data_IF_661727465450
#
_entry.id   IF_661727465450
#
_cell.length_a   1.000
_cell.length_b   1.000
_cell.length_c   1.000
_cell.angle_alpha   90.00
_cell.angle_beta   90.00
_cell.angle_gamma   90.00
#
_symmetry.space_group_name_H-M   'P 1'
#
loop_
_entity.id
_entity.type
_entity.pdbx_description
1 polymer ?
#
# COMPACT_ATOMS: atom_id res chain seq x y z
N UNK A 1 23.48 4.83 5.42
CA UNK A 1 22.77 3.82 4.51
C UNK A 1 21.86 4.41 3.63
N UNK A 2 22.20 4.33 2.60
CA UNK A 2 21.66 4.81 1.12
C UNK A 2 21.66 4.45 -0.17
N UNK A 3 22.57 3.22 -0.12
CA UNK A 3 22.80 2.92 -1.77
C UNK A 3 22.22 1.79 -1.89
N UNK A 4 21.08 0.96 -1.32
CA UNK A 4 20.28 0.06 -1.17
C UNK A 4 18.86 0.20 -1.88
N UNK A 5 18.51 1.46 -1.71
CA UNK A 5 17.02 1.66 -2.38
C UNK A 5 17.10 2.69 -3.45
N UNK A 6 17.42 1.52 -4.90
CA UNK A 6 17.04 1.75 -6.19
C UNK A 6 15.81 0.92 -6.92
N UNK A 7 15.56 1.25 -7.60
CA UNK A 7 14.49 0.31 -8.58
C UNK A 7 15.43 -0.45 -9.10
N UNK A 8 14.92 -1.46 -9.12
CA UNK A 8 16.06 -2.48 -9.75
C UNK A 8 15.08 -3.71 -10.97
N UNK A 9 15.27 -4.19 -11.78
CA UNK A 9 15.09 -5.22 -12.30
C UNK A 9 13.30 -4.76 -12.98
N UNK A 10 13.00 -3.28 -13.15
CA UNK A 10 11.82 -2.91 -14.19
C UNK A 10 11.44 -3.41 -15.22
N UNK A 11 10.82 -3.81 -15.74
CA UNK A 11 10.22 -4.71 -16.52
C UNK A 11 8.86 -4.37 -16.90
N UNK A 12 8.21 -4.73 -18.10
CA UNK A 12 6.85 -4.61 -18.40
C UNK A 12 6.24 -6.08 -18.54
N UNK A 13 5.29 -6.95 -17.98
CA UNK A 13 4.74 -7.92 -17.69
C UNK A 13 3.35 -8.06 -17.98
N UNK A 14 2.52 -9.34 -18.13
CA UNK A 14 1.32 -9.56 -18.40
C UNK A 14 0.08 -9.74 -17.16
N UNK A 15 -0.69 -9.40 -17.52
CA UNK A 15 -2.09 -9.06 -16.42
C UNK A 15 -1.87 -11.20 -15.85
N UNK A 16 -1.28 -11.72 -15.85
CA UNK A 16 -1.15 -13.32 -15.31
C UNK A 16 -0.09 -13.28 -14.48
N UNK A 17 1.02 -12.30 -14.33
CA UNK A 17 1.73 -12.58 -13.44
C UNK A 17 1.64 -11.56 -12.34
N UNK A 18 1.01 -10.37 -12.12
CA UNK A 18 0.30 -9.90 -11.13
C UNK A 18 -0.95 -10.33 -10.63
N UNK A 19 -1.74 -11.47 -11.31
CA UNK A 19 -2.64 -12.25 -10.23
C UNK A 19 -2.92 -12.79 -9.21
N UNK A 20 -2.03 -13.04 -8.72
CA UNK A 20 -1.79 -13.38 -7.02
C UNK A 20 -2.14 -11.98 -6.52
N UNK A 21 -1.39 -10.77 -6.47
CA UNK A 21 -1.19 -9.79 -6.20
C UNK A 21 -2.46 -9.25 -6.58
N UNK A 22 -3.40 -9.13 -7.63
CA UNK A 22 -5.19 -8.43 -7.44
C UNK A 22 -6.15 -9.30 -6.72
N UNK A 23 -5.54 -10.41 -6.40
CA UNK A 23 -6.39 -11.22 -5.35
C UNK A 23 -6.35 -11.10 -4.33
N UNK A 24 -5.18 -10.83 -3.72
CA UNK A 24 -4.66 -10.18 -2.64
C UNK A 24 -5.78 -8.69 -2.17
N UNK A 25 -4.95 -8.06 -3.16
CA UNK A 25 -5.85 -6.85 -2.94
C UNK A 25 -7.33 -6.69 -2.63
N UNK A 26 -7.75 -7.35 -3.46
CA UNK A 26 -9.22 -7.51 -3.66
C UNK A 26 -9.84 -8.53 -1.93
N UNK A 27 -9.18 -9.59 -1.67
CA UNK A 27 -9.37 -10.08 -0.32
C UNK A 27 -9.23 -8.99 0.82
N UNK A 28 -8.09 -8.43 0.97
CA UNK A 28 -7.59 -7.54 2.16
C UNK A 28 -8.10 -6.32 2.39
N UNK A 29 -8.46 -5.53 0.64
CA UNK A 29 -8.41 -3.76 0.75
C UNK A 29 -10.02 -4.17 0.64
N UNK A 30 -10.78 -5.29 -0.46
CA UNK A 30 -12.04 -5.34 -1.18
C UNK A 30 -12.15 -4.10 -2.04
N UNK A 31 -10.90 -3.92 -2.59
CA UNK A 31 -10.20 -3.53 -4.46
C UNK A 31 -10.49 -4.18 -5.44
N UNK A 32 -10.71 -3.25 -6.72
CA UNK A 32 -9.92 -3.76 -7.90
C UNK A 32 -9.49 -2.69 -8.35
N UNK A 33 -8.04 -3.13 -8.57
CA UNK A 33 -7.00 -2.36 -9.22
C UNK A 33 -7.20 -2.09 -10.62
N UNK A 34 -8.34 -2.53 -11.09
CA UNK A 34 -8.67 -1.77 -12.60
C UNK A 34 -7.63 -1.69 -13.42
N UNK A 35 -6.99 -2.59 -13.36
CA UNK A 35 -5.58 -3.04 -14.31
C UNK A 35 -6.03 -3.44 -15.93
N UNK A 36 -6.98 -3.46 -15.95
CA UNK A 36 -7.53 -3.84 -17.98
C UNK A 36 -7.29 -2.86 -18.81
N UNK A 37 -6.65 -3.45 -20.00
CA UNK A 37 -6.04 -2.64 -20.59
C UNK A 37 -4.78 -1.69 -20.74
N UNK A 38 -4.15 -1.58 -19.00
CA UNK A 38 -3.16 -1.14 -18.77
C UNK A 38 -1.91 -1.48 -18.97
N UNK A 39 -0.90 -0.55 -19.23
CA UNK A 39 0.43 -0.80 -19.03
C UNK A 39 0.87 -1.19 -17.91
N UNK A 40 1.42 -2.35 -17.75
CA UNK A 40 2.01 -2.97 -16.42
C UNK A 40 3.17 -3.38 -16.28
N UNK A 41 3.95 -2.68 -15.13
CA UNK A 41 5.70 -3.59 -14.74
C UNK A 41 5.35 -3.80 -13.61
N UNK A 42 6.91 -4.74 -13.76
CA UNK A 42 7.07 -5.17 -12.10
C UNK A 42 8.84 -4.27 -11.69
N UNK A 43 9.05 -4.19 -10.67
CA UNK A 43 10.10 -3.85 -10.55
C UNK A 43 10.53 -4.08 -9.24
N UNK A 44 11.58 -4.31 -8.39
CA UNK A 44 12.43 -4.40 -7.22
C UNK A 44 12.64 -2.87 -6.43
N UNK A 45 11.93 -2.84 -4.98
CA UNK A 45 12.77 -1.89 -4.32
C UNK A 45 13.06 -2.01 -3.13
N UNK A 46 14.36 -2.23 -2.68
CA UNK A 46 15.16 -2.64 -1.54
C UNK A 46 14.48 -4.45 -1.11
N UNK A 47 13.36 -4.25 -0.39
CA UNK A 47 13.17 -5.67 -0.23
C UNK A 47 11.58 -5.64 -0.53
N UNK A 48 11.37 -4.58 -1.07
CA UNK A 48 9.77 -4.52 -2.04
C UNK A 48 9.21 -5.05 -3.39
N UNK A 49 8.57 -5.67 -3.53
CA UNK A 49 8.13 -5.77 -5.25
C UNK A 49 7.10 -4.75 -5.22
N UNK A 50 7.26 -3.97 -6.83
CA UNK A 50 6.30 -3.30 -6.90
C UNK A 50 5.85 -3.03 -8.22
N UNK A 51 4.41 -2.81 -8.25
CA UNK A 51 3.71 -3.04 -9.61
C UNK A 51 3.28 -1.16 -9.78
N UNK A 52 3.13 -1.13 -11.52
CA UNK A 52 3.07 -0.36 -11.49
C UNK A 52 1.94 -0.35 -12.72
N UNK A 53 1.07 0.42 -13.04
CA UNK A 53 0.06 0.52 -13.86
C UNK A 53 0.04 2.39 -14.24
N UNK A 54 0.26 2.00 -15.65
CA UNK A 54 0.61 3.38 -16.50
C UNK A 54 1.51 3.95 -15.86
N UNK A 55 2.59 3.91 -15.78
CA UNK A 55 4.05 4.11 -15.33
C UNK A 55 4.06 4.68 -13.93
N UNK A 56 2.45 4.41 -13.04
CA UNK A 56 2.70 5.05 -11.61
C UNK A 56 2.71 3.76 -10.50
N UNK A 57 3.56 3.62 -9.73
CA UNK A 57 3.52 2.68 -8.54
C UNK A 57 2.17 2.50 -7.92
N UNK A 58 1.16 1.47 -7.93
CA UNK A 58 -0.01 1.28 -7.57
C UNK A 58 -0.21 0.54 -6.09
N UNK A 59 0.77 -0.76 -6.02
CA UNK A 59 0.56 -1.53 -5.51
C UNK A 59 2.22 -2.12 -5.10
N UNK A 60 2.21 -2.89 -4.24
CA UNK A 60 3.73 -2.89 -3.46
C UNK A 60 3.48 -4.79 -2.67
N UNK A 61 4.39 -5.33 -2.84
CA UNK A 61 4.31 -6.85 -1.90
C UNK A 61 5.66 -6.81 -1.44
N UNK A 62 5.53 -6.95 -0.07
CA UNK A 62 6.63 -7.11 0.99
C UNK A 62 6.35 -8.38 1.82
N UNK A 63 7.75 -8.57 2.49
CA UNK A 63 7.53 -9.85 3.82
C UNK A 63 8.15 -9.13 4.69
N UNK A 64 7.14 -9.97 5.97
CA UNK A 64 7.75 -9.20 7.44
C UNK A 64 8.88 -10.32 7.57
N UNK A 65 9.28 -10.09 9.15
CA UNK A 65 10.61 -10.74 9.40
C UNK A 65 9.99 -12.43 9.54
N UNK A 66 9.02 -12.92 9.34
CA UNK A 66 8.68 -14.10 9.39
C UNK A 66 8.79 -14.91 7.99
N UNK A 67 8.94 -14.15 6.86
CA UNK A 67 8.88 -14.26 5.41
C UNK A 67 7.55 -14.57 5.02
N UNK A 68 6.26 -13.68 5.79
CA UNK A 68 4.73 -13.66 5.43
C UNK A 68 4.70 -12.53 4.61
N UNK A 69 3.90 -12.52 3.56
CA UNK A 69 3.89 -11.91 2.41
C UNK A 69 2.76 -11.09 2.90
N UNK A 70 2.72 -10.19 2.78
CA UNK A 70 1.90 -8.47 2.20
C UNK A 70 1.80 -7.87 1.48
N UNK A 71 0.38 -7.78 0.66
CA UNK A 71 0.26 -6.92 -0.10
C UNK A 71 -0.36 -5.63 -0.08
N UNK A 72 -0.49 -4.53 -0.64
CA UNK A 72 -0.65 -3.21 -0.23
C UNK A 72 -0.94 -2.01 -1.40
N UNK A 73 -1.95 -1.50 -0.84
CA UNK A 73 -1.47 -0.38 -1.92
C UNK A 73 -0.34 0.90 -1.71
N UNK A 74 0.06 1.82 -2.73
CA UNK A 74 1.28 2.70 -2.18
C UNK A 74 0.04 4.03 -1.57
N UNK A 75 0.94 5.09 -1.74
CA UNK A 75 -0.16 6.13 -1.46
C UNK A 75 -1.11 6.61 -2.73
N UNK A 76 -0.40 6.48 -3.54
CA UNK A 76 -1.06 6.80 -5.36
C UNK A 76 -2.10 5.69 -5.79
N UNK A 77 -1.76 4.74 -5.07
CA UNK A 77 -2.89 3.49 -5.32
C UNK A 77 -4.11 4.13 -4.35
N UNK A 78 -3.88 4.22 -2.81
CA UNK A 78 -4.70 4.87 -2.34
C UNK A 78 -5.73 5.79 -2.53
N UNK A 79 -5.23 6.93 -3.43
CA UNK A 79 -5.55 7.74 -3.99
C UNK A 79 -6.71 7.91 -5.05
N UNK A 80 -6.65 6.64 -5.33
CA UNK A 80 -7.76 6.20 -6.30
C UNK A 80 -8.29 5.18 -6.18
N UNK A 81 -8.37 4.47 -4.38
CA UNK A 81 -9.58 3.90 -3.95
C UNK A 81 -9.39 4.26 -2.48
N UNK A 82 -9.57 4.99 -1.83
CA UNK A 82 -9.95 5.93 -0.68
C UNK A 82 -11.18 5.54 -0.13
N UNK A 83 -11.91 4.55 -0.68
CA UNK A 83 -12.75 3.60 -0.01
C UNK A 83 -11.88 2.55 0.61
N UNK A 84 -10.92 1.95 -0.19
CA UNK A 84 -10.38 0.85 0.35
C UNK A 84 -10.34 0.46 2.23
N UNK A 85 -10.71 -0.68 2.36
CA UNK A 85 -10.37 -1.53 4.10
C UNK A 85 -9.05 -1.33 4.82
N UNK A 86 -8.99 -1.95 6.15
CA UNK A 86 -7.65 -1.62 6.59
C UNK A 86 -7.12 0.03 6.92
N UNK A 87 -7.88 0.79 7.02
CA UNK A 87 -7.64 2.41 7.10
C UNK A 87 -7.92 2.82 8.98
N UNK A 88 -7.03 3.33 8.87
CA UNK A 88 -6.86 4.12 10.09
C UNK A 88 -7.48 6.18 10.34
N UNK A 89 -8.12 6.36 10.88
CA UNK A 89 -8.38 7.69 10.81
C UNK A 89 -7.68 8.15 12.11
N UNK A 90 -6.95 9.86 11.77
CA UNK A 90 -6.37 10.20 12.51
C UNK A 90 -6.97 11.95 12.78
N UNK A 91 -6.54 12.16 13.47
CA UNK A 91 -6.60 14.02 13.53
C UNK A 91 -5.24 14.69 12.87
N UNK A 92 -6.25 15.84 12.90
CA UNK A 92 -4.87 17.04 12.00
C UNK A 92 -3.78 17.47 12.97
N UNK A 93 -3.81 16.82 13.93
CA UNK A 93 -2.72 16.95 14.98
C UNK A 93 -1.64 16.27 15.07
N UNK A 94 -1.96 14.67 14.39
CA UNK A 94 -1.26 13.98 14.24
C UNK A 94 -0.53 14.15 13.01
N UNK A 95 -0.85 14.63 11.98
CA UNK A 95 -0.56 14.50 10.19
C UNK A 95 0.61 15.67 10.38
N UNK A 96 1.53 16.25 10.77
CA UNK A 96 2.42 16.62 10.88
C UNK A 96 3.42 15.60 11.58
N UNK A 97 3.57 15.25 12.08
CA UNK A 97 4.14 14.16 12.57
C UNK A 97 4.54 13.17 11.78
N UNK A 98 3.41 12.21 11.46
CA UNK A 98 3.53 11.19 10.66
C UNK A 98 4.05 11.78 9.23
N UNK A 99 3.82 12.68 8.92
CA UNK A 99 4.44 13.07 7.55
C UNK A 99 6.35 13.05 7.38
N UNK A 100 6.73 13.23 9.17
CA UNK A 100 7.98 13.40 9.35
C UNK A 100 8.27 11.78 9.48
N UNK A 101 7.57 11.13 9.65
CA UNK A 101 8.08 9.85 9.71
C UNK A 101 7.62 9.42 11.11
N UNK A 102 7.06 9.76 11.60
CA UNK A 102 6.56 8.61 13.79
C UNK A 102 5.80 8.15 13.31
N UNK A 103 5.64 7.28 14.21
CA UNK A 103 4.96 6.17 14.74
C UNK A 103 3.90 6.60 15.00
N UNK A 104 1.94 6.34 14.83
CA UNK A 104 1.34 6.47 14.98
C UNK A 104 0.78 6.51 16.43
N UNK A 105 0.46 7.45 17.67
CA UNK A 105 0.01 6.94 18.44
C UNK A 105 -1.47 7.29 19.11
N UNK A 106 -1.94 6.07 19.97
CA UNK A 106 -3.61 6.08 20.00
C UNK A 106 -4.17 6.38 20.68
N UNK A 107 -3.22 7.95 21.23
CA UNK A 107 -4.03 9.57 21.61
C UNK A 107 -4.53 9.79 20.34
N UNK A 108 -3.35 9.96 18.68
CA UNK A 108 -4.28 10.63 17.38
C UNK A 108 -5.38 9.49 16.58
N UNK A 109 -5.92 8.41 17.39
CA UNK A 109 -6.52 7.46 16.29
C UNK A 109 -7.90 8.14 16.77
N UNK A 110 -8.31 7.72 16.10
CA UNK A 110 -10.47 8.72 16.27
C UNK A 110 -10.93 7.28 15.60
N UNK A 111 -10.95 6.67 14.71
CA UNK A 111 -11.45 5.54 14.01
C UNK A 111 -10.39 4.47 13.28
N UNK A 112 -11.01 3.51 13.55
CA UNK A 112 -10.26 2.46 12.56
C UNK A 112 -11.34 1.52 11.83
N UNK A 113 -10.84 0.84 10.61
CA UNK A 113 -11.71 -0.01 10.46
C UNK A 113 -11.52 -1.24 11.33
N UNK A 114 -12.81 -1.86 11.77
CA UNK A 114 -12.77 -2.77 12.78
C UNK A 114 -12.36 -3.79 12.43
N UNK A 115 -12.57 -4.97 11.72
CA UNK A 115 -11.48 -5.61 10.88
C UNK A 115 -10.17 -6.18 10.78
N UNK A 116 -9.28 -4.72 11.23
CA UNK A 116 -7.87 -4.75 11.59
C UNK A 116 -7.33 -5.83 12.91
N UNK A 117 -6.70 -6.42 12.19
CA UNK A 117 -5.79 -7.42 13.00
C UNK A 117 -4.34 -7.03 13.50
N UNK A 118 -3.70 -7.22 14.48
CA UNK A 118 -2.17 -7.22 15.09
C UNK A 118 -1.52 -8.11 13.79
N UNK A 119 -0.30 -7.09 13.41
CA UNK A 119 0.46 -7.76 12.37
C UNK A 119 0.27 -6.98 11.14
N UNK A 120 -1.05 -7.11 10.72
CA UNK A 120 -1.37 -7.06 9.61
C UNK A 120 -1.38 -5.26 9.27
N UNK A 121 -0.70 -5.15 7.67
CA UNK A 121 -0.84 -3.72 7.24
C UNK A 121 -1.82 -3.07 7.63
N UNK A 122 -1.97 -1.07 7.81
CA UNK A 122 -3.09 -0.56 7.65
C UNK A 122 -2.71 0.95 7.14
N UNK A 123 -3.15 1.57 6.38
CA UNK A 123 -3.14 3.13 6.14
C UNK A 123 -3.61 3.98 7.23
N UNK A 124 -2.85 5.35 7.10
CA UNK A 124 -3.64 6.02 8.19
C UNK A 124 -4.05 7.07 6.90
N UNK A 125 -5.25 7.39 7.44
CA UNK A 125 -6.15 9.10 6.79
C UNK A 125 -6.04 9.88 7.79
N UNK A 126 -6.40 11.34 6.76
CA UNK A 126 -6.70 12.34 7.33
C UNK A 126 -8.28 12.05 7.41
N UNK A 127 -9.60 12.05 9.02
CA UNK A 127 -10.34 12.06 9.36
C UNK A 127 -11.53 13.49 8.44
N UNK A 128 -10.76 14.41 8.10
CA UNK A 128 -11.63 15.23 7.58
C UNK A 128 -11.66 15.47 5.68
N UNK A 129 -9.89 14.82 5.41
CA UNK A 129 -9.74 14.52 4.29
C UNK A 129 -9.83 13.38 3.71
N UNK A 130 -10.73 12.61 3.63
CA UNK A 130 -10.37 11.07 2.85
C UNK A 130 -10.53 10.87 1.37
#
# INVERSE_FOLDING_TARGET
MSKDWSIRKRRPVRRKNIAPLLKALESSLGIDLSVDGAFLEMAEYGPWQMVFVDKVAKAIEVKNGDNQRFTFLTLRGFLEHSDAAKWVDVDHGAIPFLMNGADCMVAGVQAADEDIAVGELVWIRDMTHK
#
